data_IF_261650087536
#
_entry.id   IF_261650087536
#
_cell.length_a   1.000
_cell.length_b   1.000
_cell.length_c   1.000
_cell.angle_alpha   90.00
_cell.angle_beta   90.00
_cell.angle_gamma   90.00
#
_symmetry.space_group_name_H-M   'P 1'
#
loop_
_entity.id
_entity.type
_entity.pdbx_description
1 polymer ?
#
# COMPACT_ATOMS: atom_id res chain seq x y z
N UNK A 1 16.34 -9.90 10.92
CA UNK A 1 17.37 -8.89 10.51
C UNK A 1 17.70 -9.42 9.11
N UNK A 2 17.27 -8.14 8.45
CA UNK A 2 18.07 -8.32 6.92
C UNK A 2 19.25 -7.88 6.50
N UNK A 3 20.26 -9.04 6.64
CA UNK A 3 21.57 -8.74 6.37
C UNK A 3 22.25 -8.39 5.23
N UNK A 4 22.26 -7.44 5.05
CA UNK A 4 23.39 -7.42 3.55
C UNK A 4 24.05 -8.65 2.86
N UNK A 5 24.86 -9.45 3.81
CA UNK A 5 24.97 -10.56 3.15
C UNK A 5 24.43 -11.76 2.69
N UNK A 6 22.62 -11.61 3.30
CA UNK A 6 21.96 -12.55 3.17
C UNK A 6 21.14 -12.16 1.70
N UNK A 7 21.26 -10.41 1.51
CA UNK A 7 20.37 -10.11 -0.05
C UNK A 7 21.05 -9.53 -0.89
N UNK A 8 22.81 -10.41 -0.78
CA UNK A 8 23.68 -10.28 -2.38
C UNK A 8 23.95 -8.88 -2.53
N UNK A 9 24.23 -8.38 -1.59
CA UNK A 9 24.68 -6.49 -1.70
C UNK A 9 23.24 -5.54 -1.53
N UNK A 10 22.14 -6.19 -2.37
CA UNK A 10 20.93 -5.58 -2.57
C UNK A 10 20.50 -4.16 -1.06
N UNK A 11 20.20 -3.17 -1.04
CA UNK A 11 19.80 -2.35 -0.23
C UNK A 11 18.12 -1.97 -0.19
N UNK A 12 18.11 -2.92 0.34
CA UNK A 12 16.46 -2.91 0.21
C UNK A 12 16.03 -1.35 1.23
N UNK A 13 14.70 -0.55 0.73
CA UNK A 13 13.86 0.17 1.34
C UNK A 13 12.30 -0.19 1.31
N UNK A 14 12.17 0.48 2.42
CA UNK A 14 10.69 0.25 2.49
C UNK A 14 9.81 1.92 2.38
N UNK A 15 9.21 1.78 1.75
CA UNK A 15 8.46 3.05 1.64
C UNK A 15 7.12 2.66 2.34
N UNK A 16 6.33 3.77 3.35
CA UNK A 16 5.10 3.79 3.99
C UNK A 16 4.61 4.90 3.72
N UNK A 17 3.31 4.72 2.79
CA UNK A 17 2.39 5.85 1.88
C UNK A 17 1.50 6.22 3.31
N UNK A 18 1.41 7.41 3.64
CA UNK A 18 0.13 7.62 4.54
C UNK A 18 -0.86 8.31 4.06
N UNK A 19 -1.79 7.82 3.35
CA UNK A 19 -3.16 8.53 3.18
C UNK A 19 -3.72 9.10 4.67
N UNK A 20 -3.59 10.40 5.04
CA UNK A 20 -4.10 11.29 6.02
C UNK A 20 -5.35 11.58 6.06
N UNK A 21 -5.90 11.57 6.98
CA UNK A 21 -7.64 11.82 7.09
C UNK A 21 -7.50 13.07 7.47
N UNK A 22 -8.81 13.70 7.20
CA UNK A 22 -8.99 15.50 7.72
C UNK A 22 -9.06 15.18 9.02
N UNK A 23 -9.59 14.38 10.07
CA UNK A 23 -9.64 14.53 11.14
C UNK A 23 -8.49 14.47 11.84
N UNK A 24 -7.53 14.38 11.40
CA UNK A 24 -6.21 14.27 11.91
C UNK A 24 -5.81 13.62 12.84
N UNK A 25 -6.47 12.03 13.06
CA UNK A 25 -6.73 11.64 13.93
C UNK A 25 -5.68 10.16 13.19
N UNK A 26 -4.77 9.75 14.05
CA UNK A 26 -3.95 8.96 13.23
C UNK A 26 -4.14 7.47 13.28
N UNK A 27 -4.94 7.24 13.57
CA UNK A 27 -6.15 5.56 13.59
C UNK A 27 -6.70 5.73 12.43
N UNK A 28 -7.39 6.70 11.46
CA UNK A 28 -7.77 7.16 10.21
C UNK A 28 -6.91 6.69 9.36
N UNK A 29 -5.69 6.78 9.50
CA UNK A 29 -4.33 6.55 8.35
C UNK A 29 -4.98 5.71 7.58
N UNK A 30 -5.03 5.68 5.97
CA UNK A 30 -4.67 4.13 5.34
C UNK A 30 -2.91 4.54 5.14
N UNK A 31 -2.26 3.26 5.45
CA UNK A 31 -1.47 2.78 5.55
C UNK A 31 -0.99 1.80 4.34
N UNK A 32 0.00 2.48 3.30
CA UNK A 32 0.04 1.14 1.87
C UNK A 32 1.76 0.96 2.10
N UNK A 33 2.24 -0.14 1.80
CA UNK A 33 3.64 -0.60 2.05
C UNK A 33 4.18 -1.16 0.90
N UNK A 34 5.07 -0.54 0.18
CA UNK A 34 6.12 -1.07 -1.15
C UNK A 34 7.82 -0.75 -0.69
N UNK A 35 8.14 -1.90 -1.43
CA UNK A 35 9.26 -2.16 -1.08
C UNK A 35 10.34 -2.07 -2.52
N UNK A 36 11.04 -1.15 -2.32
CA UNK A 36 12.62 -0.47 -2.94
C UNK A 36 13.85 -1.75 -3.10
N UNK A 37 14.36 -1.60 -4.25
CA UNK A 37 15.41 -2.26 -4.10
C UNK A 37 16.50 -1.16 -5.15
N UNK A 38 17.55 -0.44 -4.41
CA UNK A 38 18.01 0.59 -4.75
C UNK A 38 19.84 0.32 -4.91
N UNK A 39 20.04 -0.16 -5.98
CA UNK A 39 21.29 -0.90 -6.30
C UNK A 39 22.31 0.49 -6.50
N UNK A 40 23.02 0.36 -5.25
CA UNK A 40 24.10 1.00 -5.59
C UNK A 40 25.13 1.05 -6.46
N UNK A 41 25.54 -0.29 -6.23
CA UNK A 41 26.53 -1.02 -7.10
C UNK A 41 26.22 -0.79 -8.41
N UNK A 42 25.35 -0.58 -9.07
CA UNK A 42 25.54 -0.93 -10.61
C UNK A 42 25.11 1.00 -10.96
N UNK A 43 27.04 1.23 -11.34
CA UNK A 43 26.72 2.64 -12.14
C UNK A 43 25.74 3.94 -11.56
N UNK A 44 25.88 3.95 -10.30
CA UNK A 44 25.79 5.26 -9.94
C UNK A 44 27.23 5.92 -9.81
N UNK A 45 27.47 7.21 -10.79
CA UNK A 45 28.45 8.02 -10.76
C UNK A 45 28.62 8.19 -9.39
N UNK A 46 30.11 8.24 -9.02
CA UNK A 46 30.19 8.25 -6.94
C UNK A 46 29.91 9.42 -6.62
N UNK A 47 29.19 10.34 -7.12
CA UNK A 47 28.05 11.07 -6.55
C UNK A 47 26.64 11.22 -6.08
N UNK A 48 26.02 10.36 -6.68
CA UNK A 48 24.46 9.97 -6.35
C UNK A 48 24.18 8.89 -5.16
N UNK A 49 23.55 9.82 -4.52
CA UNK A 49 23.03 9.20 -2.70
C UNK A 49 21.92 8.72 -3.15
N UNK A 50 21.14 7.36 -2.10
CA UNK A 50 20.14 6.98 -1.53
C UNK A 50 19.04 7.55 -2.02
N UNK A 51 19.94 8.83 -1.00
CA UNK A 51 18.08 10.09 -0.97
C UNK A 51 17.80 10.29 -2.36
N UNK A 52 19.11 11.01 -3.24
CA UNK A 52 19.03 11.92 -4.74
C UNK A 52 18.15 10.79 -5.61
N UNK A 53 18.28 9.62 -5.18
CA UNK A 53 17.44 8.40 -5.87
C UNK A 53 15.61 8.43 -5.36
N UNK A 54 15.35 8.21 -4.08
CA UNK A 54 14.80 8.33 -3.66
C UNK A 54 13.55 9.95 -3.36
N UNK A 55 14.57 11.12 -3.84
CA UNK A 55 13.65 12.37 -3.67
C UNK A 55 13.83 12.75 -5.30
N UNK A 56 14.12 12.33 -6.45
CA UNK A 56 14.56 13.04 -7.66
C UNK A 56 15.11 14.68 -7.62
N UNK A 57 16.03 14.93 -6.45
CA UNK A 57 16.27 16.21 -6.12
C UNK A 57 18.02 17.02 -7.53
N UNK A 58 18.35 15.68 -8.08
CA UNK A 58 19.19 15.74 -8.90
C UNK A 58 19.07 15.07 -10.57
N UNK A 59 19.06 15.44 -11.37
CA UNK A 59 18.92 15.20 -12.29
C UNK A 59 19.26 13.87 -12.69
N UNK A 60 18.76 13.08 -12.89
CA UNK A 60 19.10 11.45 -13.27
C UNK A 60 18.87 11.48 -14.75
N UNK A 61 18.82 12.04 -15.57
CA UNK A 61 18.52 12.27 -17.24
C UNK A 61 17.31 11.45 -17.88
N UNK A 62 16.63 11.16 -17.22
CA UNK A 62 15.84 10.41 -17.27
C UNK A 62 14.25 10.44 -17.13
N UNK A 63 14.46 10.65 -15.81
CA UNK A 63 13.31 11.25 -14.74
C UNK A 63 13.39 12.08 -13.52
N UNK A 64 13.19 12.90 -13.48
CA UNK A 64 13.55 13.60 -12.17
C UNK A 64 12.65 13.97 -10.98
N UNK A 65 11.37 13.13 -11.17
CA UNK A 65 10.49 12.37 -9.81
C UNK A 65 10.92 11.65 -8.75
N UNK A 66 12.12 10.63 -9.23
CA UNK A 66 12.32 10.03 -8.34
C UNK A 66 11.46 9.25 -7.78
N UNK A 67 11.34 7.58 -6.81
CA UNK A 67 10.63 7.39 -6.62
C UNK A 67 9.69 7.45 -5.32
N UNK A 68 9.94 8.86 -4.73
CA UNK A 68 8.86 9.36 -4.20
C UNK A 68 7.88 9.98 -5.05
N UNK A 69 8.54 10.67 -6.17
CA UNK A 69 7.42 11.64 -7.44
C UNK A 69 6.47 10.32 -8.00
N UNK A 70 7.20 9.18 -8.75
CA UNK A 70 6.90 8.55 -9.23
C UNK A 70 5.31 7.60 -8.48
N UNK A 71 5.57 7.57 -7.27
CA UNK A 71 4.84 6.83 -5.86
C UNK A 71 3.64 7.93 -5.64
N UNK A 72 3.94 9.35 -6.06
CA UNK A 72 2.12 10.53 -6.23
C UNK A 72 1.85 10.32 -6.63
N UNK A 73 2.70 10.05 -8.38
CA UNK A 73 1.86 10.08 -9.23
C UNK A 73 0.89 8.55 -9.69
N UNK A 74 1.55 7.44 -9.05
CA UNK A 74 0.31 6.23 -9.50
C UNK A 74 -0.71 6.78 -8.29
N UNK A 75 -0.89 7.68 -7.08
CA UNK A 75 -1.72 7.89 -6.42
C UNK A 75 -2.71 9.40 -6.57
N UNK A 76 -1.98 10.26 -7.08
CA UNK A 76 -2.51 11.19 -8.30
C UNK A 76 -3.76 10.73 -9.35
N UNK A 77 -3.01 9.93 -9.90
CA UNK A 77 -3.95 9.20 -11.33
C UNK A 77 -5.75 8.32 -10.65
N UNK A 78 -4.92 8.16 -9.51
CA UNK A 78 -6.28 7.67 -8.91
C UNK A 78 -7.02 8.50 -7.96
N UNK A 79 -7.08 9.29 -8.14
CA UNK A 79 -7.26 10.24 -6.89
C UNK A 79 -8.96 10.95 -7.06
N UNK A 80 -9.42 10.52 -8.35
CA UNK A 80 -10.83 10.70 -8.74
C UNK A 80 -11.60 9.74 -7.81
N UNK A 81 -11.30 8.34 -7.68
CA UNK A 81 -11.95 7.32 -6.48
C UNK A 81 -11.67 7.13 -5.21
N UNK A 82 -10.55 8.07 -4.75
CA UNK A 82 -10.21 8.56 -3.31
C UNK A 82 -11.16 9.36 -2.90
N UNK A 83 -12.01 8.94 -1.29
CA UNK A 83 -12.76 10.04 -1.17
C UNK A 83 -12.41 11.44 -0.43
N UNK A 84 -12.92 12.33 -0.59
CA UNK A 84 -12.63 13.48 0.31
C UNK A 84 -12.29 13.77 1.17
N UNK A 85 -12.20 12.26 1.94
CA UNK A 85 -12.28 12.50 3.58
C UNK A 85 -10.98 12.33 4.00
N UNK A 86 -9.80 12.08 2.78
CA UNK A 86 -8.23 12.15 2.83
C UNK A 86 -8.10 13.51 2.28
N UNK A 87 -6.75 13.80 3.69
CA UNK A 87 -6.31 15.33 3.29
C UNK A 87 -5.19 15.30 2.44
N UNK A 88 -4.91 15.60 1.03
CA UNK A 88 -3.84 15.37 0.12
C UNK A 88 -2.50 16.30 1.09
N UNK A 89 -2.58 17.48 1.41
CA UNK A 89 -1.24 18.09 1.97
C UNK A 89 -1.14 17.84 3.51
N UNK A 90 -1.38 16.73 3.92
CA UNK A 90 -1.23 16.14 4.97
C UNK A 90 -0.20 14.75 4.72
N UNK A 91 -1.12 14.13 3.72
CA UNK A 91 -0.06 13.14 3.52
C UNK A 91 1.49 12.60 2.79
N UNK A 92 1.92 11.78 3.32
CA UNK A 92 3.32 11.61 3.36
C UNK A 92 4.19 9.90 3.10
N UNK A 93 5.11 10.24 2.73
CA UNK A 93 6.20 8.97 2.54
C UNK A 93 7.08 8.66 3.70
N UNK A 94 6.73 7.53 4.48
CA UNK A 94 8.19 7.50 5.49
C UNK A 94 8.66 6.42 4.50
N UNK A 95 10.28 6.64 4.93
CA UNK A 95 11.02 5.57 4.16
C UNK A 95 11.83 4.90 5.23
N UNK A 96 11.64 3.90 5.02
CA UNK A 96 12.94 2.86 6.04
C UNK A 96 13.94 2.04 5.29
N UNK A 97 15.18 2.48 5.71
CA UNK A 97 15.89 1.73 5.42
C UNK A 97 16.11 0.15 5.87
N UNK A 98 16.32 -0.92 5.04
CA UNK A 98 15.67 -2.26 5.58
C UNK A 98 17.00 -2.62 6.53
N UNK A 99 18.34 -2.27 6.32
CA UNK A 99 19.67 -2.84 6.41
C UNK A 99 19.24 -2.51 8.31
N UNK A 100 19.14 -1.39 8.16
CA UNK A 100 19.15 -0.89 9.73
C UNK A 100 18.22 -1.73 10.95
N UNK A 101 18.74 -2.15 12.14
CA UNK A 101 17.99 -3.04 13.10
C UNK A 101 16.67 -2.26 13.64
N UNK A 102 15.81 -3.45 13.52
CA UNK A 102 14.80 -2.91 14.66
C UNK A 102 14.61 -2.29 16.32
N UNK A 103 14.40 -1.69 16.81
CA UNK A 103 13.16 -0.63 15.89
C UNK A 103 13.63 0.60 14.97
N UNK A 104 13.07 0.76 13.50
CA UNK A 104 13.86 1.11 13.02
C UNK A 104 13.10 2.89 12.65
N UNK A 105 13.95 4.06 12.71
CA UNK A 105 13.14 5.36 12.07
C UNK A 105 13.18 5.83 10.91
N UNK A 106 12.34 6.28 10.82
CA UNK A 106 12.49 6.88 9.03
C UNK A 106 13.83 7.33 9.03
N UNK A 107 14.20 7.34 7.76
CA UNK A 107 15.20 7.66 6.98
C UNK A 107 15.01 9.01 6.40
N UNK A 108 13.61 9.18 5.89
CA UNK A 108 13.22 10.53 5.12
C UNK A 108 11.52 10.71 5.68
N UNK A 109 10.83 11.43 5.31
CA UNK A 109 9.94 11.77 5.70
C UNK A 109 9.21 12.97 4.81
N UNK A 110 8.69 12.40 3.58
CA UNK A 110 8.89 13.16 2.25
C UNK A 110 6.92 13.51 2.38
N UNK A 111 6.86 14.44 1.92
CA UNK A 111 5.28 15.13 1.09
C UNK A 111 4.96 14.08 0.39
N UNK A 112 3.75 14.03 -0.20
CA UNK A 112 3.47 13.77 -1.41
C UNK A 112 3.25 14.86 -2.48
N UNK A 113 3.49 14.63 -3.56
CA UNK A 113 3.19 15.44 -4.51
C UNK A 113 1.49 15.84 -4.58
N UNK A 114 0.75 17.10 -5.06
CA UNK A 114 -0.41 17.34 -5.23
C UNK A 114 -0.93 16.61 -5.76
N UNK A 115 -2.30 16.27 -4.43
CA UNK A 115 -3.22 15.50 -5.40
C UNK A 115 -4.40 16.10 -5.01
N UNK A 116 -5.42 15.53 -5.87
CA UNK A 116 -7.21 15.73 -5.63
C UNK A 116 -8.24 14.98 -5.24
N UNK A 117 -8.15 15.00 -3.76
CA UNK A 117 -9.46 13.91 -3.57
C UNK A 117 -10.95 14.56 -3.85
N UNK A 118 -11.54 14.24 -4.93
CA UNK A 118 -12.86 14.52 -5.36
C UNK A 118 -13.93 14.40 -5.20
N UNK A 119 -13.76 13.29 -4.69
CA UNK A 119 -14.82 11.94 -5.15
C UNK A 119 -15.42 12.11 -3.21
N UNK A 120 -16.71 12.67 -3.36
CA UNK A 120 -17.83 12.62 -2.47
C UNK A 120 -18.25 11.63 -1.55
N UNK A 121 -18.14 11.23 -0.12
CA UNK A 121 -18.40 10.11 0.85
C UNK A 121 -19.14 9.50 0.92
N UNK A 122 -19.70 8.35 0.64
CA UNK A 122 -21.00 7.57 1.07
C UNK A 122 -20.64 6.32 1.34
N UNK A 123 -19.10 5.92 0.85
CA UNK A 123 -18.89 4.08 1.37
C UNK A 123 -17.84 4.38 2.95
N UNK A 124 -18.40 3.23 3.48
CA UNK A 124 -17.58 2.85 4.82
C UNK A 124 -16.01 3.37 4.46
N UNK A 125 -15.14 4.12 5.39
CA UNK A 125 -13.48 4.14 5.32
C UNK A 125 -12.84 2.79 4.88
N UNK A 126 -13.33 1.67 5.49
CA UNK A 126 -12.55 0.89 5.64
C UNK A 126 -12.98 0.04 4.13
N UNK A 127 -13.18 0.36 3.50
CA UNK A 127 -13.94 0.07 1.81
C UNK A 127 -12.79 0.22 1.00
N UNK A 128 -11.90 -0.76 0.68
CA UNK A 128 -10.65 -0.17 -0.26
C UNK A 128 -10.54 -1.28 -1.81
N UNK A 129 -10.15 -0.74 -2.44
CA UNK A 129 -9.33 -1.62 -3.88
C UNK A 129 -8.34 -2.27 -3.41
N UNK A 130 -8.46 -3.74 -3.60
CA UNK A 130 -7.07 -4.82 -3.60
C UNK A 130 -6.70 -4.67 -4.91
N UNK A 131 -5.16 -4.10 -4.96
CA UNK A 131 -4.59 -4.32 -5.46
C UNK A 131 -3.07 -5.39 -5.31
N UNK A 132 -3.48 -6.90 -6.22
CA UNK A 132 -2.27 -7.56 -6.00
C UNK A 132 -1.42 -7.25 -7.17
N UNK A 133 -0.13 -8.06 -6.37
CA UNK A 133 1.32 -8.00 -7.61
C UNK A 133 1.99 -9.29 -7.07
N UNK A 134 2.71 -10.22 -8.22
CA UNK A 134 3.83 -10.77 -7.97
C UNK A 134 4.69 -11.19 -8.42
N UNK A 135 5.73 -11.60 -8.27
CA UNK A 135 7.26 -12.25 -8.78
C UNK A 135 6.79 -13.25 -9.52
N UNK A 136 7.86 -13.75 -10.38
CA UNK A 136 7.97 -14.78 -11.52
C UNK A 136 7.75 -16.18 -10.96
N UNK A 137 7.14 -17.23 -10.74
CA UNK A 137 7.14 -18.56 -10.76
C UNK A 137 8.64 -19.14 -10.68
N UNK A 138 9.14 -19.82 -9.44
CA UNK A 138 10.37 -19.97 -9.17
C UNK A 138 10.11 -22.04 -8.57
N UNK A 139 10.73 -22.95 -9.46
CA UNK A 139 10.39 -24.09 -8.88
C UNK A 139 10.97 -24.32 -7.70
N UNK A 140 10.14 -24.90 -7.06
CA UNK A 140 10.39 -25.29 -5.19
C UNK A 140 10.00 -24.26 -4.22
N UNK A 141 9.65 -22.80 -5.05
CA UNK A 141 9.29 -21.89 -4.43
C UNK A 141 7.80 -21.86 -4.25
N UNK A 142 7.05 -21.82 -2.77
CA UNK A 142 5.41 -21.56 -2.87
C UNK A 142 5.20 -20.37 -3.53
N UNK A 143 4.24 -20.04 -4.83
CA UNK A 143 3.33 -18.93 -5.14
C UNK A 143 3.04 -17.80 -4.20
N UNK A 144 2.16 -18.29 -3.43
CA UNK A 144 1.96 -17.83 -2.37
C UNK A 144 3.05 -16.65 -1.48
N UNK A 145 4.23 -17.21 -1.08
CA UNK A 145 5.32 -16.04 -0.80
C UNK A 145 5.64 -15.16 -1.64
N UNK A 146 5.37 -15.01 -2.82
CA UNK A 146 5.67 -14.39 -3.98
C UNK A 146 4.70 -13.07 -4.08
N UNK A 147 3.32 -13.22 -3.69
CA UNK A 147 2.47 -12.58 -3.51
C UNK A 147 2.48 -11.59 -2.57
N UNK A 148 2.04 -10.13 -2.96
CA UNK A 148 1.73 -9.17 -2.11
C UNK A 148 0.32 -8.18 -2.46
N UNK A 149 -0.15 -7.49 -1.84
CA UNK A 149 -1.40 -6.81 -1.51
C UNK A 149 -1.23 -5.58 -1.50
N UNK A 150 -1.95 -4.33 -1.72
CA UNK A 150 -1.53 -3.00 -1.45
C UNK A 150 -3.67 -2.71 -1.48
N UNK A 151 -3.76 -2.19 -0.70
CA UNK A 151 -5.42 -1.24 -0.63
C UNK A 151 -5.70 -0.40 -0.93
N UNK A 152 -5.97 0.29 -1.88
CA UNK A 152 -6.51 1.88 -2.20
C UNK A 152 -7.77 2.36 -1.79
N UNK A 153 -7.65 2.73 -0.55
CA UNK A 153 -8.89 4.02 -0.04
C UNK A 153 -8.55 4.60 0.93
N UNK A 154 -9.43 5.53 1.88
CA UNK A 154 -10.66 4.95 1.31
C UNK A 154 -11.26 5.70 0.17
N UNK A 155 -12.27 5.03 -0.18
CA UNK A 155 -12.99 4.89 -1.38
C UNK A 155 -14.27 5.78 -1.89
N UNK A 156 -14.32 6.84 -3.19
CA UNK A 156 -15.43 7.23 -3.21
C UNK A 156 -16.41 6.63 -4.02
N UNK A 157 -17.88 7.16 -3.97
CA UNK A 157 -18.64 6.53 -5.17
C UNK A 157 -18.65 6.37 -6.66
N UNK A 158 -17.51 7.52 -6.97
CA UNK A 158 -17.09 7.41 -8.33
C UNK A 158 -16.43 5.80 -8.68
N UNK A 159 -15.90 5.30 -7.54
CA UNK A 159 -15.32 4.03 -7.87
C UNK A 159 -15.99 3.12 -7.63
N UNK A 160 -17.22 2.78 -7.15
CA UNK A 160 -18.49 2.13 -7.01
C UNK A 160 -19.78 1.74 -8.12
N UNK A 161 -19.37 0.80 -8.55
CA UNK A 161 -20.84 0.08 -9.36
C UNK A 161 -22.33 0.03 -8.64
N UNK A 162 -22.85 1.24 -8.48
CA UNK A 162 -24.35 1.76 -7.91
C UNK A 162 -25.29 0.11 -7.99
N UNK A 163 -25.05 -0.56 -9.09
CA UNK A 163 -26.26 -1.40 -9.05
C UNK A 163 -25.62 -2.88 -8.52
N UNK A 164 -24.30 -3.15 -8.04
CA UNK A 164 -23.74 -4.78 -7.35
C UNK A 164 -23.03 -4.37 -6.31
N UNK A 165 -22.24 -2.90 -6.04
CA UNK A 165 -21.77 -2.80 -5.12
C UNK A 165 -20.02 -3.53 -5.33
N UNK A 166 -19.54 -3.32 -6.70
CA UNK A 166 -18.45 -3.70 -7.26
C UNK A 166 -17.62 -2.72 -7.86
N UNK A 167 -15.88 -2.87 -7.76
CA UNK A 167 -15.33 -1.40 -8.32
C UNK A 167 -15.92 -1.19 -9.97
N UNK A 168 -16.11 -0.36 -10.44
CA UNK A 168 -16.39 -0.10 -11.60
C UNK A 168 -15.04 -0.29 -12.51
N UNK A 169 -15.56 -0.82 -13.81
CA UNK A 169 -14.56 -1.26 -14.93
C UNK A 169 -13.96 -0.07 -15.38
N UNK A 170 -13.96 0.87 -15.05
CA UNK A 170 -13.05 2.22 -15.55
C UNK A 170 -12.31 2.65 -14.43
N UNK A 171 -12.92 2.58 -13.20
CA UNK A 171 -11.69 2.33 -12.27
C UNK A 171 -10.74 1.57 -12.11
N UNK A 172 -11.30 0.15 -12.28
CA UNK A 172 -10.43 -0.78 -12.56
C UNK A 172 -8.83 -0.66 -13.29
N UNK A 173 -9.05 -0.13 -14.68
CA UNK A 173 -9.05 -0.20 -15.79
C UNK A 173 -7.70 1.08 -15.43
N UNK A 174 -8.32 2.31 -14.80
CA UNK A 174 -7.45 3.53 -14.35
C UNK A 174 -6.36 3.16 -13.69
N UNK A 175 -6.70 2.13 -12.75
CA UNK A 175 -5.84 1.73 -11.09
C UNK A 175 -4.67 0.97 -11.79
N UNK A 176 -5.02 0.27 -13.02
CA UNK A 176 -4.30 -0.95 -13.36
C UNK A 176 -3.25 -0.20 -13.92
N UNK A 177 -4.07 0.63 -15.04
CA UNK A 177 -2.67 1.41 -15.70
C UNK A 177 -1.82 2.26 -15.07
N UNK A 178 -2.15 3.10 -13.91
CA UNK A 178 -0.97 3.61 -12.91
C UNK A 178 -0.37 2.89 -12.31
N UNK A 179 -0.59 1.85 -12.00
CA UNK A 179 0.62 0.26 -11.66
C UNK A 179 1.53 -0.05 -12.40
N UNK A 180 0.83 -0.18 -14.00
CA UNK A 180 1.50 -0.79 -15.25
C UNK A 180 2.58 0.81 -15.52
N UNK A 181 2.36 1.80 -15.32
CA UNK A 181 2.91 2.89 -15.64
C UNK A 181 4.03 2.75 -14.50
N UNK A 182 3.87 2.73 -13.31
CA UNK A 182 4.74 2.70 -12.20
C UNK A 182 5.58 1.94 -11.93
N UNK A 183 5.29 0.59 -12.67
CA UNK A 183 6.12 -0.54 -13.18
C UNK A 183 7.11 -0.58 -14.05
N UNK A 184 6.82 0.09 -14.99
CA UNK A 184 7.07 0.40 -16.20
C UNK A 184 8.65 1.54 -15.82
N UNK A 185 8.59 2.54 -15.32
CA UNK A 185 9.25 3.66 -14.49
C UNK A 185 10.27 2.96 -13.98
N UNK A 186 9.57 1.94 -13.12
CA UNK A 186 10.97 1.32 -11.93
C UNK A 186 11.65 0.43 -13.25
N UNK A 187 11.33 0.09 -13.98
CA UNK A 187 12.60 -1.27 -15.04
C UNK A 187 12.96 0.04 -15.96
N UNK A 188 12.31 1.03 -16.67
CA UNK A 188 13.20 1.91 -17.21
C UNK A 188 14.57 2.59 -16.74
N UNK A 189 14.14 2.83 -15.37
CA UNK A 189 15.12 3.65 -14.60
C UNK A 189 16.24 2.65 -14.07
N UNK A 190 17.60 2.20 -13.92
CA UNK A 190 18.56 1.91 -13.95
C UNK A 190 19.09 1.61 -12.20
N UNK A 191 18.31 2.91 -11.54
CA UNK A 191 18.96 2.80 -10.04
C UNK A 191 18.10 2.53 -9.35
N UNK A 192 16.83 2.14 -9.73
CA UNK A 192 16.20 1.54 -8.47
C UNK A 192 15.18 0.23 -9.18
N UNK A 193 14.64 -1.17 -8.15
CA UNK A 193 13.43 -1.35 -8.72
C UNK A 193 12.55 -1.93 -7.77
N UNK A 194 10.97 -1.67 -8.20
CA UNK A 194 10.03 -2.07 -7.31
C UNK A 194 9.78 -3.78 -7.13
N UNK A 195 10.15 -4.01 -6.07
CA UNK A 195 10.08 -5.95 -5.61
C UNK A 195 8.79 -6.02 -3.95
N UNK A 196 8.79 -7.03 -4.47
CA UNK A 196 7.98 -7.77 -3.35
C UNK A 196 9.54 -7.98 -2.53
N UNK A 197 8.86 -8.46 -0.99
CA UNK A 197 9.55 -8.73 0.09
C UNK A 197 8.87 -10.01 0.51
N UNK A 198 9.22 -10.99 0.95
CA UNK A 198 8.67 -12.21 1.83
C UNK A 198 9.39 -11.81 3.40
N UNK A 199 8.87 -11.39 4.55
CA UNK A 199 9.59 -11.22 5.90
C UNK A 199 9.98 -13.12 6.27
N UNK A 200 8.95 -13.89 5.66
CA UNK A 200 9.46 -15.34 6.03
C UNK A 200 10.51 -16.00 5.41
N UNK A 201 10.77 -15.59 4.06
CA UNK A 201 11.73 -16.57 3.34
C UNK A 201 13.47 -15.58 3.42
N UNK A 202 12.80 -13.91 3.82
CA UNK A 202 14.12 -12.80 4.44
C UNK A 202 14.44 -12.80 2.50
N UNK A 203 14.17 -12.99 1.47
CA UNK A 203 13.80 -12.78 0.06
C UNK A 203 13.16 -11.93 -0.20
N UNK A 204 13.44 -11.14 -1.59
CA UNK A 204 12.96 -9.88 -2.58
C UNK A 204 12.91 -10.17 -3.63
N UNK A 205 12.05 -10.28 -3.90
CA UNK A 205 11.89 -10.58 -5.57
C UNK A 205 11.17 -9.31 -7.17
N UNK A 206 11.60 -9.42 -7.91
CA UNK A 206 10.66 -8.22 -8.84
C UNK A 206 9.40 -8.87 -9.14
N UNK A 207 9.22 -7.44 -9.26
CA UNK A 207 7.22 -7.91 -9.65
C UNK A 207 7.44 -7.69 -11.13
N UNK A 208 6.51 -8.55 -11.48
CA UNK A 208 6.63 -8.78 -13.15
C UNK A 208 4.70 -8.53 -13.93
N UNK A 209 4.19 -9.40 -12.89
CA UNK A 209 2.37 -8.49 -12.67
C UNK A 209 1.51 -7.92 -11.82
N UNK A 210 0.40 -7.41 -12.44
CA UNK A 210 -0.64 -7.20 -11.11
C UNK A 210 -2.20 -7.38 -11.56
N UNK A 211 -2.82 -7.06 -10.57
CA UNK A 211 -4.51 -7.32 -10.87
C UNK A 211 -4.67 -6.53 -9.98
N UNK A 212 -6.20 -5.76 -10.63
CA UNK A 212 -7.12 -5.15 -9.54
C UNK A 212 -8.40 -6.04 -9.76
N UNK A 213 -8.75 -6.02 -8.24
CA UNK A 213 -9.90 -7.08 -7.81
C UNK A 213 -10.81 -6.20 -8.12
N UNK A 214 -12.58 -7.24 -8.68
CA UNK A 214 -13.77 -6.12 -8.96
C UNK A 214 -14.39 -6.52 -7.78
N UNK A 215 -14.01 -6.85 -6.79
CA UNK A 215 -14.25 -7.60 -5.43
C UNK A 215 -13.57 -6.01 -4.83
N UNK A 216 -14.70 -5.16 -3.75
CA UNK A 216 -13.99 -4.35 -2.87
C UNK A 216 -13.47 -5.63 -1.39
N UNK A 217 -12.73 -5.01 -0.89
CA UNK A 217 -12.05 -5.49 0.31
C UNK A 217 -12.16 -4.71 1.45
N UNK A 218 -11.79 -4.94 2.73
CA UNK A 218 -11.76 -4.02 4.16
C UNK A 218 -10.29 -4.01 4.32
N UNK A 219 -9.82 -2.69 4.75
CA UNK A 219 -8.48 -2.16 4.96
C UNK A 219 -8.79 -2.36 6.93
N UNK A 220 -8.16 -3.04 7.41
CA UNK A 220 -8.51 -3.07 9.12
C UNK A 220 -7.92 -1.92 9.06
N UNK A 221 -8.87 -0.76 9.95
CA UNK A 221 -9.03 0.42 10.09
C UNK A 221 -9.64 0.61 11.05
N UNK A 222 -9.91 1.23 12.27
CA UNK A 222 -10.63 1.84 13.09
C UNK A 222 -11.61 3.07 12.08
N UNK A 223 -12.73 1.93 12.32
CA UNK A 223 -14.23 3.00 11.42
C UNK A 223 -14.45 4.15 12.44
N UNK A 224 -15.26 5.27 11.38
CA UNK A 224 -16.02 6.32 12.40
C UNK A 224 -16.62 6.25 13.47
N UNK A 225 -16.36 6.65 14.76
CA UNK A 225 -17.09 7.00 15.52
C UNK A 225 -18.58 6.68 15.32
N UNK A 226 -19.52 5.84 16.22
CA UNK A 226 -20.29 5.73 15.72
C UNK A 226 -21.56 6.97 16.51
N UNK A 227 -22.19 8.05 15.71
CA UNK A 227 -22.88 8.97 16.30
C UNK A 227 -23.66 8.73 16.94
N UNK A 228 -24.57 7.35 17.13
CA UNK A 228 -25.42 6.75 17.79
C UNK A 228 -25.22 5.54 17.95
N UNK A 229 -25.42 4.78 19.08
CA UNK A 229 -25.39 3.31 19.23
C UNK A 229 -26.97 2.71 20.37
N UNK A 230 -27.70 2.11 19.28
CA UNK A 230 -29.14 1.23 19.63
C UNK A 230 -28.56 0.26 20.93
N UNK A 231 -28.94 -0.06 21.49
CA UNK A 231 -28.88 -1.19 22.78
C UNK A 231 -29.65 -2.19 22.35
N UNK A 232 -29.77 -3.59 22.48
CA UNK A 232 -30.48 -4.58 22.45
C UNK A 232 -30.34 -5.45 23.73
N UNK A 233 -31.23 -5.33 24.43
CA UNK A 233 -31.60 -6.29 25.70
C UNK A 233 -31.85 -7.70 24.87
N UNK A 234 -31.10 -8.70 25.40
CA UNK A 234 -31.99 -10.49 25.25
C UNK A 234 -32.73 -10.10 26.71
N UNK A 235 -33.93 -10.38 26.29
CA UNK A 235 -35.11 -10.76 27.57
C UNK A 235 -33.99 -11.65 28.79
N UNK A 236 -34.52 -11.47 29.71
CA UNK A 236 -33.31 -12.56 30.83
C UNK A 236 -34.57 -13.82 30.83
N UNK A 237 -33.91 -14.56 29.54
CA UNK A 237 -34.49 -15.99 29.63
C UNK A 237 -34.75 -16.65 30.68
N UNK A 238 -36.33 -17.23 30.87
CA UNK A 238 -36.77 -18.08 31.94
C UNK A 238 -35.53 -19.55 31.43
N UNK A 239 -34.23 -19.34 32.12
CA UNK A 239 -32.79 -19.89 32.12
C UNK A 239 -33.79 -21.95 31.65
N UNK A 240 -33.25 -21.90 30.33
CA UNK A 240 -33.79 -23.00 29.61
C UNK A 240 -31.85 -23.49 30.07
N UNK A 241 -31.63 -24.43 31.05
CA UNK A 241 -30.72 -25.01 31.39
C UNK A 241 -29.78 -25.52 30.03
N UNK A 242 -29.14 -25.28 29.09
CA UNK A 242 -28.31 -25.86 27.89
C UNK A 242 -28.21 -27.63 28.40
N UNK A 243 -28.48 -28.39 28.26
CA UNK A 243 -27.94 -29.86 28.41
C UNK A 243 -26.52 -30.08 28.08
N UNK A 244 -25.69 -29.30 28.38
CA UNK A 244 -24.44 -29.87 28.37
C UNK A 244 -24.46 -31.13 28.24
N UNK A 245 -24.23 -32.25 26.87
CA UNK A 245 -24.28 -33.42 26.74
C UNK A 245 -23.03 -34.12 27.46
N UNK A 246 -23.04 -34.50 28.89
CA UNK A 246 -22.35 -34.89 29.62
C UNK A 246 -20.90 -35.76 28.87
N UNK A 247 -19.76 -35.31 28.51
CA UNK A 247 -18.79 -35.86 28.38
C UNK A 247 -18.56 -36.79 29.38
N UNK A 248 -18.75 -37.56 29.24
CA UNK A 248 -18.35 -39.22 30.02
C UNK A 248 -16.93 -39.36 30.31
N UNK A 249 -16.28 -39.16 31.15
CA UNK A 249 -14.72 -39.58 31.82
C UNK A 249 -14.17 -40.84 31.19
#
# INVERSE_FOLDING_TARGET
MWDRDTLGGMTLYRAQVHLVADSGISADIAMNTFHFDIDSATILPLSISDEDVITGQRDLGLDENGINGDLSDLYSTCSEYFASQINPGASHIKWFDLSQPSPRYPVLDLPMDSFTATGTTSIPSEVAVTCSFSGAEEAGVNMARRRNRTFLGPLSVSCIEQSNGRIKSTARSTIAGAFENFAFNSFDQSFWEWVGVSPTDQVAWRIIQGWVDDAPDTQRRRGVSPLSRSSWQQPAGVGIPFPFPDLGN
#
